data_IF_328187524016
#
_entry.id   IF_328187524016
#
_cell.length_a   1.000
_cell.length_b   1.000
_cell.length_c   1.000
_cell.angle_alpha   90.00
_cell.angle_beta   90.00
_cell.angle_gamma   90.00
#
_symmetry.space_group_name_H-M   'P 1'
#
loop_
_entity.id
_entity.type
_entity.pdbx_description
1 polymer ?
#
# COMPACT_ATOMS: atom_id res chain seq x y z
N UNK A 1 -4.25 20.64 34.91
CA UNK A 1 -4.53 20.72 33.22
C UNK A 1 -3.41 19.96 33.08
N UNK A 2 -3.45 18.66 32.29
CA UNK A 2 -2.63 18.40 32.15
C UNK A 2 -1.55 18.53 30.29
N UNK A 3 -0.89 18.59 30.55
CA UNK A 3 0.14 19.21 29.68
C UNK A 3 0.07 18.49 28.41
N UNK A 4 -1.04 18.46 27.63
CA UNK A 4 -0.40 17.27 26.59
C UNK A 4 0.75 17.62 25.86
N UNK A 5 1.21 16.66 26.09
CA UNK A 5 2.79 16.32 25.16
C UNK A 5 2.99 16.79 24.03
N UNK A 6 3.60 17.51 23.38
CA UNK A 6 3.39 17.95 21.95
C UNK A 6 3.96 16.88 21.04
N UNK A 7 2.92 16.48 20.08
CA UNK A 7 3.37 15.52 19.14
C UNK A 7 4.47 15.86 18.29
N UNK A 8 5.48 15.78 18.41
CA UNK A 8 7.00 15.60 17.61
C UNK A 8 6.49 14.13 16.70
N UNK A 9 7.83 14.33 15.13
CA UNK A 9 8.13 13.35 14.36
C UNK A 9 9.04 12.69 15.09
N UNK A 10 9.09 11.20 14.65
CA UNK A 10 9.35 9.92 15.03
C UNK A 10 11.57 10.00 14.27
N UNK A 11 11.52 10.91 13.34
CA UNK A 11 12.31 10.52 12.56
C UNK A 11 12.84 11.93 12.53
N UNK A 12 13.74 12.25 12.31
CA UNK A 12 14.46 14.00 11.65
C UNK A 12 13.86 14.47 10.70
N UNK A 13 13.06 15.29 9.83
CA UNK A 13 12.54 15.87 8.90
C UNK A 13 13.85 16.31 7.68
N UNK A 14 15.33 16.49 8.75
CA UNK A 14 15.92 16.36 7.95
C UNK A 14 16.60 15.39 7.12
N UNK A 15 16.51 14.05 7.91
CA UNK A 15 16.73 12.91 7.27
C UNK A 15 16.42 12.64 5.68
N UNK A 16 15.31 13.58 5.35
CA UNK A 16 14.24 13.70 4.34
C UNK A 16 15.00 14.55 3.33
N UNK A 17 14.92 14.53 1.80
CA UNK A 17 14.51 15.63 1.33
C UNK A 17 13.29 16.80 1.06
N UNK A 18 13.93 17.77 1.09
CA UNK A 18 12.95 18.80 1.58
C UNK A 18 11.39 19.12 2.71
N UNK A 19 11.84 18.16 3.79
CA UNK A 19 10.65 18.31 4.53
C UNK A 19 10.79 18.49 5.65
N UNK A 20 11.92 19.27 5.84
CA UNK A 20 12.52 20.45 6.74
C UNK A 20 11.90 21.94 6.30
N UNK A 21 11.46 21.89 4.57
CA UNK A 21 11.35 22.96 4.18
C UNK A 21 9.57 22.94 3.91
N UNK A 22 9.09 22.28 4.11
CA UNK A 22 7.57 22.23 3.76
C UNK A 22 6.89 21.20 4.34
N UNK A 23 5.91 20.62 4.91
CA UNK A 23 4.53 20.61 5.63
C UNK A 23 4.67 19.44 4.68
N UNK A 24 4.80 18.12 4.36
CA UNK A 24 5.00 16.88 3.06
C UNK A 24 4.00 16.17 3.96
N UNK A 25 2.53 16.14 3.78
CA UNK A 25 1.20 15.75 4.02
C UNK A 25 0.93 15.35 2.54
N UNK A 26 1.72 13.74 2.06
CA UNK A 26 1.06 13.34 0.63
C UNK A 26 1.91 11.84 0.50
N UNK A 27 1.88 11.30 1.86
CA UNK A 27 3.00 10.22 1.80
C UNK A 27 1.88 9.30 1.39
N UNK A 28 0.51 9.53 1.32
CA UNK A 28 -0.03 8.27 0.57
C UNK A 28 -0.62 8.83 -1.29
N UNK A 29 0.27 9.98 -1.49
CA UNK A 29 0.15 9.84 -3.02
C UNK A 29 1.85 9.50 -3.88
N UNK A 30 2.85 10.31 -3.08
CA UNK A 30 4.38 10.33 -3.47
C UNK A 30 4.92 10.50 -1.80
N UNK A 31 5.87 9.61 -1.30
CA UNK A 31 6.50 9.81 -0.21
C UNK A 31 7.54 10.49 -0.33
N UNK A 32 8.10 10.95 1.21
CA UNK A 32 9.54 12.37 0.58
C UNK A 32 10.64 10.77 0.52
N UNK A 33 11.70 11.32 -0.02
CA UNK A 33 12.81 10.56 -0.49
C UNK A 33 13.87 10.66 0.48
N UNK A 34 14.31 9.51 1.50
CA UNK A 34 15.58 9.44 2.34
C UNK A 34 16.82 9.67 1.89
N UNK A 35 16.92 10.73 2.27
CA UNK A 35 18.92 10.89 1.99
C UNK A 35 20.05 9.96 2.06
N UNK A 36 19.71 8.94 3.23
CA UNK A 36 20.33 7.53 3.12
C UNK A 36 19.91 6.40 1.78
N UNK A 37 18.78 6.83 0.71
CA UNK A 37 18.87 6.19 -0.30
C UNK A 37 19.82 6.57 -1.30
N UNK A 38 20.41 7.50 -1.13
CA UNK A 38 21.95 8.07 -2.20
C UNK A 38 22.91 7.18 -2.14
N UNK A 39 23.22 6.88 -0.93
CA UNK A 39 23.92 5.85 -0.54
C UNK A 39 23.91 4.30 -0.48
N UNK A 40 22.17 3.97 -0.46
CA UNK A 40 21.99 2.87 -0.74
C UNK A 40 22.14 2.48 -2.40
N UNK A 41 21.96 3.36 -3.37
CA UNK A 41 21.93 3.62 -4.38
C UNK A 41 23.75 3.36 -4.91
N UNK A 42 24.78 3.93 -4.49
CA UNK A 42 25.56 4.15 -4.68
C UNK A 42 26.48 2.47 -4.84
N UNK A 43 25.99 1.97 -3.38
CA UNK A 43 26.33 0.31 -3.04
C UNK A 43 25.63 -0.68 -3.78
N UNK A 44 24.50 0.04 -4.57
CA UNK A 44 24.07 -1.35 -5.65
C UNK A 44 24.90 -0.97 -7.22
N UNK A 45 25.14 0.17 -7.82
CA UNK A 45 26.10 0.72 -8.35
C UNK A 45 27.47 0.13 -8.56
N UNK A 46 27.83 0.00 -6.99
CA UNK A 46 29.14 -0.78 -7.11
C UNK A 46 29.11 -1.96 -7.09
N UNK A 47 28.01 -2.90 -6.32
CA UNK A 47 28.01 -4.39 -6.57
C UNK A 47 27.59 -4.80 -8.25
N UNK A 48 27.29 -3.98 -8.81
CA UNK A 48 26.72 -4.38 -10.37
C UNK A 48 28.39 -4.27 -11.44
N UNK A 49 28.73 -2.98 -10.58
CA UNK A 49 30.61 -2.51 -11.25
C UNK A 49 31.10 -4.02 -11.13
N UNK A 50 30.93 -4.89 -9.94
CA UNK A 50 31.88 -6.03 -9.78
C UNK A 50 31.85 -7.69 -10.86
N UNK A 51 30.82 -7.18 -12.27
CA UNK A 51 30.92 -7.88 -13.08
C UNK A 51 30.00 -9.39 -12.47
N UNK A 52 30.19 -10.51 -12.49
CA UNK A 52 28.96 -11.88 -12.24
C UNK A 52 29.33 -11.86 -10.86
N UNK A 53 30.61 -11.67 -10.06
CA UNK A 53 31.11 -11.92 -8.70
C UNK A 53 29.78 -10.87 -7.95
N UNK A 54 29.78 -9.55 -8.34
CA UNK A 54 28.86 -8.60 -7.89
C UNK A 54 27.86 -9.00 -7.58
N UNK A 55 26.87 -9.48 -8.58
CA UNK A 55 25.62 -10.08 -9.06
C UNK A 55 25.66 -11.25 -8.26
N UNK A 56 26.21 -12.52 -8.48
CA UNK A 56 25.67 -13.92 -7.66
C UNK A 56 25.92 -13.60 -6.11
N UNK A 57 27.02 -13.04 -5.41
CA UNK A 57 26.87 -12.74 -3.70
C UNK A 57 26.08 -11.04 -3.54
N UNK A 58 26.68 -10.03 -4.19
CA UNK A 58 26.25 -9.08 -3.77
C UNK A 58 24.84 -8.70 -4.31
N UNK A 59 24.37 -8.71 -5.49
CA UNK A 59 22.75 -7.90 -5.79
C UNK A 59 21.67 -9.29 -5.45
N UNK A 60 22.43 -11.06 -5.39
CA UNK A 60 21.52 -11.94 -5.15
C UNK A 60 21.08 -11.40 -3.33
N UNK A 61 22.21 -11.26 -3.03
CA UNK A 61 22.61 -10.97 -1.48
C UNK A 61 21.65 -9.77 -0.87
N UNK A 62 21.51 -9.06 -1.91
CA UNK A 62 20.84 -7.63 -1.50
C UNK A 62 19.08 -8.25 -2.11
N UNK A 63 18.52 -8.52 -2.98
CA UNK A 63 17.42 -9.52 -2.96
C UNK A 63 16.73 -10.43 -1.81
N UNK A 64 17.76 -11.21 -1.38
CA UNK A 64 17.61 -11.91 0.19
C UNK A 64 17.31 -10.83 1.17
N UNK A 65 18.10 -10.31 1.40
CA UNK A 65 18.15 -9.30 2.66
C UNK A 65 16.53 -8.34 2.39
N UNK A 66 16.46 -7.99 1.70
CA UNK A 66 15.31 -7.07 1.30
C UNK A 66 13.85 -8.05 1.29
N UNK A 67 13.82 -9.29 0.96
CA UNK A 67 12.52 -10.14 1.51
C UNK A 67 12.70 -10.57 2.42
N UNK A 68 13.82 -10.90 3.29
CA UNK A 68 13.83 -11.20 4.69
C UNK A 68 12.89 -9.82 5.63
N UNK A 69 13.53 -8.46 5.42
CA UNK A 69 13.10 -7.32 6.02
C UNK A 69 11.54 -7.36 5.96
N UNK A 70 11.12 -7.46 4.49
CA UNK A 70 9.97 -7.51 3.84
C UNK A 70 9.24 -8.52 4.86
N UNK A 71 9.24 -9.85 5.06
CA UNK A 71 8.80 -10.59 5.96
C UNK A 71 8.74 -10.60 7.23
N UNK A 72 9.41 -9.48 7.84
CA UNK A 72 9.70 -9.46 9.34
C UNK A 72 8.66 -8.35 9.58
N UNK A 73 8.34 -7.54 8.64
CA UNK A 73 7.59 -6.32 8.33
C UNK A 73 6.37 -7.04 8.38
N UNK A 74 5.74 -7.65 7.45
CA UNK A 74 4.39 -8.30 6.88
C UNK A 74 4.34 -9.49 8.25
N UNK A 75 5.28 -10.00 8.86
CA UNK A 75 4.69 -11.28 9.74
C UNK A 75 4.47 -12.59 9.56
N UNK A 76 5.31 -13.02 8.15
CA UNK A 76 4.92 -13.63 7.37
C UNK A 76 6.58 -14.99 6.19
N UNK A 77 6.95 -16.16 6.81
CA UNK A 77 7.56 -16.62 5.92
C UNK A 77 8.26 -15.61 4.52
N UNK A 78 10.04 -15.55 4.46
CA UNK A 78 10.31 -15.15 3.32
C UNK A 78 10.44 -15.91 1.51
N UNK A 79 9.72 -16.91 2.14
CA UNK A 79 9.47 -17.99 0.80
C UNK A 79 8.49 -17.39 0.09
N UNK A 80 7.13 -16.91 1.26
CA UNK A 80 6.29 -16.52 0.66
C UNK A 80 5.94 -14.88 -0.06
N UNK A 81 7.10 -14.11 -0.07
CA UNK A 81 7.15 -13.06 -0.84
C UNK A 81 7.86 -12.91 -2.14
N UNK A 82 7.34 -12.45 -2.89
CA UNK A 82 7.83 -11.81 -4.18
C UNK A 82 7.98 -10.47 -4.71
N UNK A 83 9.07 -10.22 -4.92
CA UNK A 83 8.84 -8.85 -5.82
C UNK A 83 8.29 -8.46 -6.92
N UNK A 84 7.48 -7.70 -7.19
CA UNK A 84 7.15 -7.44 -8.50
C UNK A 84 7.00 -5.79 -9.06
N UNK A 85 6.76 -5.60 -10.24
CA UNK A 85 7.22 -4.20 -10.80
C UNK A 85 5.89 -3.08 -10.44
N UNK A 86 5.22 -3.19 -9.82
CA UNK A 86 3.90 -2.96 -9.13
C UNK A 86 2.41 -3.43 -8.60
N UNK A 87 2.18 -2.90 -7.39
CA UNK A 87 0.70 -3.30 -7.34
C UNK A 87 -0.29 -3.95 -8.29
N UNK A 88 -0.45 -3.42 -8.99
CA UNK A 88 -0.90 -3.74 -9.92
C UNK A 88 -0.79 -5.01 -11.19
N UNK A 89 0.42 -5.11 -11.11
CA UNK A 89 0.83 -6.47 -11.90
C UNK A 89 0.56 -7.70 -10.61
N UNK A 90 0.56 -7.30 -9.51
CA UNK A 90 0.35 -8.10 -8.28
C UNK A 90 -1.08 -8.79 -7.99
N UNK A 91 -2.07 -7.55 -8.07
CA UNK A 91 -3.53 -7.84 -8.31
C UNK A 91 -4.01 -8.88 -9.11
N UNK A 92 -3.25 -8.60 -10.80
CA UNK A 92 -3.54 -9.03 -11.60
C UNK A 92 -3.05 -10.60 -12.11
N UNK A 93 -2.01 -11.18 -11.39
CA UNK A 93 -1.43 -12.65 -10.69
C UNK A 93 -2.68 -13.38 -10.52
N UNK A 94 -3.50 -12.92 -9.10
CA UNK A 94 -4.94 -13.81 -8.49
C UNK A 94 -5.76 -13.85 -10.05
N UNK A 95 -6.12 -12.77 -10.62
CA UNK A 95 -7.38 -12.55 -11.66
C UNK A 95 -7.00 -13.30 -12.62
N UNK A 96 -5.43 -13.45 -12.99
CA UNK A 96 -5.33 -13.87 -14.15
C UNK A 96 -5.25 -15.96 -14.25
N UNK A 97 -4.49 -15.98 -12.72
CA UNK A 97 -4.26 -17.65 -12.23
C UNK A 97 -5.13 -18.22 -11.68
N UNK A 98 -6.89 -18.00 -11.14
CA UNK A 98 -7.31 -18.75 -11.16
C UNK A 98 -8.24 -19.57 -12.27
N UNK A 99 -8.71 -20.79 -12.19
CA UNK A 99 -9.86 -21.48 -12.68
C UNK A 99 -11.11 -20.94 -12.46
N UNK A 100 -11.54 -19.97 -13.41
CA UNK A 100 -12.99 -19.19 -13.51
C UNK A 100 -13.79 -20.13 -14.06
N UNK A 101 -15.45 -19.92 -13.72
CA UNK A 101 -16.08 -20.32 -14.56
C UNK A 101 -17.17 -19.65 -14.32
N UNK A 102 -18.65 -19.31 -15.54
CA UNK A 102 -19.52 -18.75 -15.80
C UNK A 102 -20.30 -19.15 -14.34
N UNK A 103 -20.82 -17.81 -13.86
CA UNK A 103 -21.72 -17.05 -12.75
C UNK A 103 -20.83 -17.59 -11.52
N UNK A 104 -19.78 -17.62 -11.70
CA UNK A 104 -18.05 -17.19 -10.57
C UNK A 104 -18.65 -15.73 -10.04
N UNK A 105 -18.25 -15.41 -9.22
CA UNK A 105 -18.34 -13.92 -8.59
C UNK A 105 -16.91 -13.45 -7.95
N UNK A 106 -17.15 -12.21 -8.34
CA UNK A 106 -15.59 -11.23 -7.24
C UNK A 106 -16.47 -10.23 -6.35
N UNK A 107 -16.06 -9.91 -5.49
CA UNK A 107 -16.93 -8.66 -4.31
C UNK A 107 -15.70 -8.23 -4.15
N UNK A 108 -16.22 -6.73 -4.34
CA UNK A 108 -15.17 -5.55 -4.39
C UNK A 108 -16.08 -3.90 -4.15
N UNK A 109 -15.18 -3.29 -3.37
CA UNK A 109 -15.80 -1.73 -3.15
C UNK A 109 -15.96 -1.27 -4.55
N UNK A 110 -16.57 -0.29 -4.91
CA UNK A 110 -16.52 0.74 -5.44
C UNK A 110 -16.08 1.95 -5.49
N UNK A 111 -15.02 1.95 -4.49
CA UNK A 111 -14.18 2.85 -3.94
C UNK A 111 -12.61 2.34 -4.18
N UNK A 112 -12.47 1.34 -4.54
CA UNK A 112 -11.07 0.77 -4.68
C UNK A 112 -10.73 1.55 -5.97
N UNK A 113 -9.12 1.84 -5.67
CA UNK A 113 -8.43 2.56 -6.40
C UNK A 113 -8.54 1.59 -8.11
N UNK A 114 -7.94 1.90 -8.85
CA UNK A 114 -8.69 1.26 -10.35
C UNK A 114 -7.84 0.18 -10.45
N UNK A 115 -6.75 -0.36 -9.91
CA UNK A 115 -6.01 -1.45 -10.20
C UNK A 115 -6.79 -2.76 -9.26
N UNK A 116 -7.03 -1.95 -8.25
CA UNK A 116 -7.82 -3.09 -7.75
C UNK A 116 -9.27 -3.92 -8.07
N UNK A 117 -9.68 -3.11 -8.87
CA UNK A 117 -11.06 -2.96 -9.80
C UNK A 117 -10.83 -3.58 -11.21
N UNK A 118 -9.55 -3.52 -12.04
CA UNK A 118 -9.81 -3.93 -13.81
C UNK A 118 -9.58 -4.90 -13.62
N UNK A 119 -8.77 -5.54 -12.99
CA UNK A 119 -7.93 -6.94 -13.08
C UNK A 119 -9.60 -7.65 -13.33
N UNK A 120 -10.42 -7.56 -12.37
CA UNK A 120 -11.71 -8.05 -12.73
C UNK A 120 -12.71 -7.85 -13.14
N UNK A 121 -12.85 -6.28 -13.92
CA UNK A 121 -13.87 -6.49 -15.02
C UNK A 121 -13.85 -7.46 -16.07
N UNK A 122 -12.51 -7.57 -16.43
CA UNK A 122 -11.78 -8.31 -18.22
C UNK A 122 -12.19 -9.35 -17.75
N UNK A 123 -12.79 -10.61 -16.51
CA UNK A 123 -13.43 -11.72 -16.42
C UNK A 123 -14.66 -11.53 -16.78
N UNK A 124 -15.48 -10.86 -16.81
CA UNK A 124 -16.78 -10.77 -17.71
C UNK A 124 -17.01 -11.60 -19.14
N UNK A 125 -16.10 -11.34 -19.82
CA UNK A 125 -15.99 -11.92 -20.98
C UNK A 125 -15.70 -13.57 -20.40
N UNK A 126 -15.60 -14.19 -19.41
CA UNK A 126 -15.49 -15.72 -18.86
C UNK A 126 -17.32 -15.55 -18.11
N UNK A 127 -17.73 -15.01 -17.98
CA UNK A 127 -18.86 -15.09 -17.36
C UNK A 127 -19.05 -14.82 -16.03
N UNK A 128 -17.82 -14.13 -15.56
CA UNK A 128 -17.88 -13.86 -14.04
C UNK A 128 -18.23 -13.01 -13.84
N UNK A 129 -19.16 -12.77 -13.01
CA UNK A 129 -19.58 -11.37 -12.17
C UNK A 129 -18.77 -10.78 -11.41
N UNK A 130 -18.74 -9.03 -11.49
CA UNK A 130 -18.37 -8.31 -10.32
C UNK A 130 -18.89 -7.95 -9.61
N UNK A 131 -18.97 -7.50 -9.01
CA UNK A 131 -20.07 -7.39 -7.93
C UNK A 131 -19.57 -6.22 -6.97
N UNK A 132 -20.06 -4.39 -7.83
CA UNK A 132 -19.64 -3.85 -7.20
C UNK A 132 -20.33 -3.40 -5.68
N UNK A 133 -19.91 -3.62 -4.46
CA UNK A 133 -20.16 -3.05 -2.90
C UNK A 133 -20.26 -1.66 -2.68
N UNK A 134 -21.67 -0.70 -3.24
CA UNK A 134 -21.44 0.90 -3.11
C UNK A 134 -21.09 1.22 -1.61
N UNK A 135 -20.84 2.59 -1.91
CA UNK A 135 -20.48 2.72 -0.56
C UNK A 135 -21.41 4.25 -0.41
N UNK A 136 -22.36 4.12 0.76
CA UNK A 136 -23.99 5.27 1.34
C UNK A 136 -23.26 6.14 2.17
N UNK A 137 -23.25 7.36 2.27
CA UNK A 137 -22.84 8.17 3.67
C UNK A 137 -21.28 8.05 3.95
N UNK A 138 -20.45 7.50 3.35
CA UNK A 138 -19.27 7.07 3.27
C UNK A 138 -18.48 6.02 4.22
N UNK A 139 -19.78 5.31 4.62
CA UNK A 139 -19.41 3.83 5.04
C UNK A 139 -19.68 2.59 4.30
N UNK A 140 -18.51 2.15 3.96
CA UNK A 140 -18.99 0.55 3.37
C UNK A 140 -18.45 -0.09 4.56
N UNK A 141 -19.60 -0.72 5.07
CA UNK A 141 -19.83 -1.69 6.71
C UNK A 141 -19.28 -3.04 6.21
N UNK A 142 -18.58 -3.92 6.76
CA UNK A 142 -18.06 -5.86 7.07
C UNK A 142 -19.49 -6.06 6.19
N UNK A 143 -20.78 -6.04 6.88
CA UNK A 143 -22.18 -5.78 6.76
C UNK A 143 -22.27 -5.80 5.41
N UNK A 144 -22.21 -5.07 4.56
CA UNK A 144 -22.27 -4.79 3.13
C UNK A 144 -21.59 -5.31 2.38
N UNK A 145 -20.32 -5.61 2.77
CA UNK A 145 -19.72 -7.00 2.19
C UNK A 145 -19.55 -8.36 2.25
N UNK A 146 -20.95 -8.72 3.65
CA UNK A 146 -21.36 -10.12 3.68
C UNK A 146 -22.41 -9.79 3.46
N UNK A 147 -23.22 -9.40 2.98
CA UNK A 147 -24.45 -8.97 2.26
C UNK A 147 -24.47 -8.92 0.51
N UNK A 148 -23.35 -9.34 -0.27
CA UNK A 148 -22.81 -9.15 -1.28
C UNK A 148 -21.86 -10.62 -1.77
N UNK A 149 -21.41 -11.26 -0.53
CA UNK A 149 -20.72 -12.75 -0.49
C UNK A 149 -21.96 -13.47 -1.01
N UNK A 150 -21.80 -14.81 -1.97
CA UNK A 150 -22.74 -15.73 -1.87
C UNK A 150 -21.80 -17.35 -1.81
N UNK A 151 -21.99 -18.57 -2.02
CA UNK A 151 -21.27 -20.15 -2.59
C UNK A 151 -20.64 -19.60 -3.89
N UNK A 152 -21.37 -18.47 -4.87
CA UNK A 152 -20.33 -18.75 -6.05
C UNK A 152 -19.54 -17.46 -5.85
N UNK A 153 -18.78 -16.70 -4.26
CA UNK A 153 -18.07 -15.70 -4.71
C UNK A 153 -16.51 -16.56 -4.73
N UNK A 154 -15.79 -16.35 -5.52
CA UNK A 154 -14.29 -17.03 -5.75
C UNK A 154 -13.20 -16.00 -5.07
N UNK A 155 -13.77 -14.38 -4.55
CA UNK A 155 -12.32 -13.57 -4.51
C UNK A 155 -13.33 -12.32 -3.88
N UNK A 156 -12.85 -12.23 -2.42
CA UNK A 156 -13.46 -10.85 -1.54
C UNK A 156 -12.24 -9.97 -1.82
N UNK A 157 -12.24 -8.90 -2.94
CA UNK A 157 -11.01 -7.44 -3.20
C UNK A 157 -11.20 -6.54 -2.59
N UNK A 158 -10.41 -6.60 -1.33
CA UNK A 158 -10.32 -5.03 -0.64
C UNK A 158 -8.98 -3.99 -0.22
N UNK A 159 -8.81 -3.11 -0.27
CA UNK A 159 -8.04 -2.18 0.08
C UNK A 159 -7.99 -2.35 2.03
N UNK A 160 -7.25 -2.87 2.42
CA UNK A 160 -6.71 -2.92 3.94
C UNK A 160 -7.02 -1.34 4.58
N UNK A 161 -6.57 -0.52 3.44
CA UNK A 161 -6.49 1.26 4.22
C UNK A 161 -7.48 1.49 3.09
N UNK A 162 -8.27 2.12 2.77
CA UNK A 162 -8.91 2.96 1.71
C UNK A 162 -8.20 4.12 1.37
N UNK A 163 -7.76 4.64 -0.15
CA UNK A 163 -7.11 5.70 -0.61
C UNK A 163 -8.03 6.76 -0.48
N UNK A 164 -9.48 6.97 -0.65
CA UNK A 164 -10.21 7.50 -0.76
C UNK A 164 -10.83 8.15 0.42
N UNK A 165 -10.99 7.52 1.34
CA UNK A 165 -11.49 7.62 2.80
C UNK A 165 -10.90 7.75 4.11
N UNK A 166 -9.67 6.71 3.86
CA UNK A 166 -8.49 6.92 5.04
C UNK A 166 -9.07 5.57 6.07
N UNK A 167 -10.84 4.98 5.42
CA UNK A 167 -10.92 3.62 6.27
C UNK A 167 -10.20 2.20 6.57
N UNK A 168 -9.94 1.90 7.27
CA UNK A 168 -9.54 0.44 8.13
C UNK A 168 -10.25 -0.46 8.13
N UNK A 169 -9.71 -1.61 7.61
CA UNK A 169 -10.55 -3.07 7.72
C UNK A 169 -9.52 -3.73 9.09
N UNK A 170 -10.04 -4.62 9.82
CA UNK A 170 -9.86 -5.57 10.36
C UNK A 170 -9.56 -6.80 9.18
N UNK A 171 -8.00 -7.06 9.04
CA UNK A 171 -7.73 -8.57 8.30
C UNK A 171 -8.63 -9.97 8.36
N UNK A 172 -8.29 -9.79 10.27
CA UNK A 172 -8.77 -11.40 10.35
C UNK A 172 -10.31 -10.99 10.57
N UNK A 173 -11.46 -9.98 10.98
CA UNK A 173 -12.68 -10.12 10.14
C UNK A 173 -13.23 -10.41 8.90
N UNK A 174 -12.32 -9.72 7.75
CA UNK A 174 -12.36 -10.08 6.59
C UNK A 174 -12.60 -11.15 6.15
N UNK A 175 -11.39 -11.95 6.73
CA UNK A 175 -11.03 -13.58 6.87
C UNK A 175 -11.62 -14.20 7.02
N UNK A 176 -12.43 -14.43 8.23
CA UNK A 176 -13.60 -14.79 8.90
C UNK A 176 -14.87 -14.92 8.06
N UNK A 177 -15.47 -13.29 7.24
CA UNK A 177 -16.22 -13.32 6.15
C UNK A 177 -15.49 -14.31 5.28
N UNK A 178 -14.70 -13.92 4.26
CA UNK A 178 -14.08 -14.68 3.34
C UNK A 178 -14.43 -16.16 3.73
N UNK A 179 -14.25 -16.91 4.39
CA UNK A 179 -13.55 -18.35 5.26
C UNK A 179 -15.25 -18.90 5.26
N UNK A 180 -16.32 -18.32 5.66
CA UNK A 180 -17.57 -18.54 5.97
C UNK A 180 -18.48 -18.74 4.54
N UNK A 181 -17.71 -18.37 3.05
CA UNK A 181 -18.17 -18.56 1.58
C UNK A 181 -17.30 -19.15 0.57
N UNK A 182 -15.90 -19.81 1.17
CA UNK A 182 -15.15 -20.26 0.60
C UNK A 182 -13.77 -19.45 -0.09
N UNK A 183 -14.48 -17.94 -0.19
CA UNK A 183 -14.04 -16.74 -1.08
C UNK A 183 -12.46 -16.96 -0.83
N UNK A 184 -11.74 -16.78 -1.52
CA UNK A 184 -10.04 -16.09 -1.69
C UNK A 184 -10.30 -14.86 -0.90
N UNK A 185 -9.04 -14.13 -0.30
CA UNK A 185 -9.30 -12.76 0.04
C UNK A 185 -7.92 -11.86 -0.42
N UNK A 186 -8.43 -11.40 -1.13
CA UNK A 186 -7.48 -10.29 -2.04
C UNK A 186 -7.36 -8.93 -1.61
N UNK A 187 -6.01 -8.70 -0.80
CA UNK A 187 -6.15 -7.53 -0.09
C UNK A 187 -4.55 -6.49 -0.67
N UNK A 188 -5.13 -5.34 -1.01
CA UNK A 188 -4.29 -4.37 -1.56
C UNK A 188 -3.81 -3.46 0.04
N UNK A 189 -2.37 -3.49 0.94
CA UNK A 189 -1.49 -3.03 1.51
C UNK A 189 -1.35 -1.47 1.54
N UNK A 190 -1.08 -1.20 0.27
CA UNK A 190 -0.23 -0.13 -0.15
C UNK A 190 -0.73 1.26 0.81
N UNK A 191 -1.81 1.40 0.85
CA UNK A 191 -1.84 2.56 2.22
C UNK A 191 -1.97 2.15 3.94
N UNK A 192 -1.48 0.93 4.00
CA UNK A 192 -1.37 0.48 5.68
C UNK A 192 0.38 -0.12 5.35
N UNK A 193 1.03 -1.24 4.65
CA UNK A 193 2.07 -1.08 4.71
C UNK A 193 3.20 -0.46 5.33
N UNK A 194 4.22 -0.34 6.33
CA UNK A 194 5.11 0.23 6.92
C UNK A 194 4.29 1.90 7.40
N UNK A 195 3.11 2.13 7.57
CA UNK A 195 2.43 2.89 9.11
C UNK A 195 1.47 2.29 9.44
N UNK A 196 0.80 1.20 9.20
CA UNK A 196 -0.17 0.39 10.64
C UNK A 196 0.33 -1.00 9.79
N UNK A 197 0.35 -2.02 11.21
CA UNK A 197 0.71 -3.41 11.40
C UNK A 197 -0.21 -3.92 10.19
N UNK A 198 0.23 -4.40 9.49
CA UNK A 198 -0.07 -5.33 8.26
C UNK A 198 -0.30 -7.01 8.97
N UNK A 199 -1.29 -7.74 9.19
CA UNK A 199 -1.34 -9.27 9.99
C UNK A 199 -1.52 -9.89 8.02
N UNK A 200 -0.58 -9.76 7.44
CA UNK A 200 -0.85 -10.36 5.91
C UNK A 200 -0.82 -12.03 5.97
N UNK A 201 -1.24 -12.78 7.30
CA UNK A 201 -1.31 -14.52 7.09
C UNK A 201 -3.26 -14.71 6.69
N UNK A 202 -4.01 -13.08 7.32
CA UNK A 202 -5.18 -13.35 6.99
C UNK A 202 -5.61 -13.37 5.32
N UNK A 203 -4.58 -12.83 4.76
CA UNK A 203 -4.93 -12.48 3.39
C UNK A 203 -4.59 -13.82 2.45
N UNK A 204 -5.02 -14.34 1.49
CA UNK A 204 -4.61 -15.26 0.41
C UNK A 204 -3.81 -14.69 -0.54
N UNK A 205 -3.63 -13.38 -0.70
CA UNK A 205 -2.91 -12.49 -1.64
C UNK A 205 -2.87 -10.89 -1.73
N UNK A 206 -1.77 -10.57 -0.79
CA UNK A 206 -1.91 -9.04 -0.79
C UNK A 206 -0.35 -8.75 -1.28
N UNK A 207 -0.98 -7.34 -1.79
CA UNK A 207 0.09 -6.39 -2.69
C UNK A 207 0.47 -5.39 -1.99
N UNK A 208 1.78 -4.96 -2.27
CA UNK A 208 1.79 -3.20 -1.57
C UNK A 208 2.85 -2.50 -2.47
N UNK A 209 2.23 -1.07 -3.01
CA UNK A 209 3.24 -0.44 -3.98
C UNK A 209 4.10 0.04 -2.60
N UNK A 210 5.57 0.09 -3.08
CA UNK A 210 7.12 0.60 -2.35
C UNK A 210 7.20 1.88 -2.31
N UNK A 211 6.77 3.15 -2.80
CA UNK A 211 6.90 4.05 -3.25
C UNK A 211 6.12 5.53 -2.77
N UNK A 212 4.98 4.84 -1.83
CA UNK A 212 4.30 5.64 -0.56
C UNK A 212 4.88 5.63 0.78
N UNK A 213 4.06 4.57 1.62
CA UNK A 213 4.35 4.27 2.95
C UNK A 213 5.38 3.63 3.32
N UNK A 214 6.31 2.93 2.40
CA UNK A 214 7.43 1.81 2.50
C UNK A 214 8.17 3.07 2.38
N UNK A 215 8.34 4.15 1.84
CA UNK A 215 9.32 4.93 1.91
C UNK A 215 10.58 4.47 0.76
N UNK A 216 9.51 3.63 -0.27
CA UNK A 216 10.69 3.47 -1.49
C UNK A 216 10.42 4.30 -2.49
N UNK A 217 10.63 3.34 -4.01
CA UNK A 217 10.56 4.15 -4.64
C UNK A 217 9.82 3.27 -5.95
N UNK A 218 9.02 4.19 -7.07
CA UNK A 218 8.42 3.32 -7.83
C UNK A 218 9.26 2.23 -8.73
N UNK A 219 8.76 1.44 -9.01
CA UNK A 219 9.41 0.35 -10.28
C UNK A 219 9.54 -0.84 -9.04
N UNK A 220 9.00 -0.89 -7.93
CA UNK A 220 8.94 -2.17 -7.36
C UNK A 220 7.60 -2.37 -6.02
N UNK A 221 7.16 -3.36 -6.08
CA UNK A 221 6.31 -4.04 -5.36
C UNK A 221 6.18 -5.24 -4.09
N UNK A 222 5.98 -5.17 -2.94
CA UNK A 222 5.68 -6.80 -2.44
C UNK A 222 4.53 -7.24 -3.00
N UNK A 223 4.20 -8.49 -2.92
CA UNK A 223 3.60 -9.48 -3.45
C UNK A 223 3.73 -10.38 -1.99
N UNK A 224 2.60 -10.86 -1.33
CA UNK A 224 2.76 -12.13 -0.68
C UNK A 224 1.61 -13.01 -0.75
N UNK A 225 2.14 -14.55 -1.12
CA UNK A 225 0.77 -15.41 -1.48
C UNK A 225 1.07 -16.33 -0.55
N UNK A 226 -0.25 -16.80 -0.07
CA UNK A 226 -0.38 -18.12 0.98
C UNK A 226 -0.61 -19.12 0.51
N UNK A 227 1.09 -19.91 0.37
CA UNK A 227 1.07 -20.86 -0.24
C UNK A 227 0.27 -22.38 0.38
N UNK A 228 -0.73 -21.88 1.33
CA UNK A 228 -1.30 -22.97 1.65
C UNK A 228 -2.88 -23.12 0.74
N UNK A 229 -3.57 -21.76 0.44
CA UNK A 229 -4.40 -21.44 -0.13
C UNK A 229 -4.11 -21.16 -1.54
N UNK A 230 -2.99 -20.79 -1.74
CA UNK A 230 -2.87 -20.49 -3.32
C UNK A 230 -1.51 -21.38 -3.60
N UNK A 231 -0.95 -22.73 -2.82
CA UNK A 231 0.57 -23.04 -3.76
C UNK A 231 0.08 -23.54 -5.24
N UNK A 232 -0.85 -23.99 -5.76
CA UNK A 232 -1.00 -24.31 -7.05
C UNK A 232 -1.62 -23.12 -8.04
N UNK A 233 -1.21 -21.39 -7.73
CA UNK A 233 -1.59 -20.55 -8.51
C UNK A 233 -0.55 -20.29 -9.72
N UNK A 234 -1.01 -20.59 -10.82
CA UNK A 234 0.47 -20.08 -12.13
C UNK A 234 0.41 -18.74 -12.09
N UNK A 235 1.91 -18.50 -12.68
CA UNK A 235 1.76 -17.07 -12.64
C UNK A 235 1.39 -16.42 -14.07
N UNK A 236 0.78 -15.53 -13.98
CA UNK A 236 0.56 -15.09 -15.41
C UNK A 236 1.78 -15.12 -16.46
N UNK A 237 3.03 -14.25 -16.25
CA UNK A 237 3.70 -14.42 -17.14
C UNK A 237 5.22 -15.23 -16.07
N UNK A 238 5.17 -16.47 -17.51
CA UNK A 238 6.60 -17.11 -16.98
C UNK A 238 7.64 -16.71 -17.88
N UNK A 239 8.97 -16.76 -17.15
CA UNK A 239 10.30 -16.83 -17.16
C UNK A 239 11.30 -16.88 -16.51
N UNK A 240 12.20 -16.80 -16.83
CA UNK A 240 13.43 -17.46 -16.56
C UNK A 240 13.70 -17.70 -14.79
N UNK A 241 13.56 -16.48 -13.97
CA UNK A 241 13.41 -16.68 -12.47
C UNK A 241 12.25 -17.45 -11.82
N UNK A 242 11.34 -17.32 -12.40
CA UNK A 242 9.77 -18.14 -11.99
C UNK A 242 10.30 -19.64 -12.00
N UNK A 243 11.30 -20.42 -12.60
CA UNK A 243 11.79 -22.05 -12.61
C UNK A 243 12.52 -21.98 -11.60
N UNK A 244 13.14 -23.35 -10.84
CA UNK A 244 13.38 -23.80 -10.48
C UNK A 244 15.06 -24.41 -10.54
N UNK A 245 15.07 -25.03 -11.97
CA UNK A 245 15.92 -25.09 -12.72
C UNK A 245 16.18 -24.61 -14.22
N UNK A 246 16.41 -23.46 -14.75
CA UNK A 246 17.21 -22.56 -15.68
C UNK A 246 18.19 -22.94 -16.20
N UNK A 247 18.75 -24.28 -16.63
CA UNK A 247 20.13 -24.49 -17.23
C UNK A 247 20.25 -24.81 -18.40
N UNK A 248 20.11 -24.80 -19.57
CA UNK A 248 21.01 -25.13 -20.27
C UNK A 248 19.90 -24.61 -21.95
N UNK A 249 21.56 -24.27 -23.00
CA UNK A 249 21.48 -23.72 -23.99
C UNK A 249 20.62 -24.78 -24.90
N UNK A 250 19.89 -25.92 -24.54
CA UNK A 250 18.96 -26.69 -24.99
C UNK A 250 17.51 -26.37 -24.73
N UNK A 251 16.53 -25.47 -25.37
CA UNK A 251 15.89 -25.18 -25.01
C UNK A 251 14.71 -26.14 -24.38
N UNK A 252 14.50 -26.17 -22.72
CA UNK A 252 13.52 -26.95 -21.86
C UNK A 252 12.25 -26.85 -22.73
N UNK A 253 12.12 -28.20 -22.87
CA UNK A 253 10.32 -28.27 -22.87
C UNK A 253 9.82 -28.47 -21.56
N UNK A 254 10.55 -29.04 -20.68
CA UNK A 254 10.25 -29.37 -19.32
C UNK A 254 10.81 -28.19 -18.55
N UNK A 255 9.98 -27.64 -17.41
CA UNK A 255 10.67 -27.20 -16.23
C UNK A 255 9.60 -27.14 -14.99
N UNK A 256 10.09 -26.91 -13.91
CA UNK A 256 10.09 -27.14 -12.64
C UNK A 256 9.36 -25.39 -11.97
N UNK A 257 8.16 -25.22 -11.69
CA UNK A 257 8.02 -23.62 -11.01
C UNK A 257 9.06 -23.87 -9.37
N UNK A 258 9.55 -22.92 -9.13
CA UNK A 258 9.88 -22.43 -7.90
C UNK A 258 8.58 -22.60 -6.51
N UNK A 259 8.84 -23.40 -6.17
CA UNK A 259 7.96 -23.91 -4.79
C UNK A 259 7.69 -22.48 -4.05
N UNK A 260 8.12 -21.64 -4.05
CA UNK A 260 8.04 -20.29 -3.33
C UNK A 260 7.59 -19.43 -4.27
N UNK A 261 7.09 -17.92 -3.62
CA UNK A 261 6.40 -16.91 -4.13
C UNK A 261 7.17 -16.38 -5.43
N UNK A 262 8.46 -16.67 -5.39
CA UNK A 262 9.83 -16.33 -5.99
C UNK A 262 8.68 -16.82 -8.01
N UNK A 263 8.26 -17.86 -8.07
CA UNK A 263 7.76 -17.90 -8.74
C UNK A 263 6.85 -16.70 -9.54
N UNK A 264 6.48 -16.16 -8.90
CA UNK A 264 5.77 -14.64 -9.83
C UNK A 264 6.52 -13.89 -10.13
N UNK A 265 8.20 -13.77 -9.89
CA UNK A 265 9.50 -13.36 -10.36
C UNK A 265 9.77 -13.51 -11.86
N UNK A 266 8.79 -13.28 -12.76
CA UNK A 266 9.26 -13.92 -14.51
C UNK A 266 10.92 -13.64 -14.45
N UNK A 267 11.09 -12.55 -14.14
CA UNK A 267 12.73 -11.93 -14.77
C UNK A 267 13.58 -11.62 -13.36
N UNK A 268 14.85 -10.69 -13.99
CA UNK A 268 15.71 -9.93 -12.89
C UNK A 268 14.61 -9.31 -12.04
N UNK A 269 14.60 -9.18 -10.83
CA UNK A 269 13.62 -8.24 -9.89
C UNK A 269 14.12 -6.73 -10.01
N UNK A 270 13.39 -5.64 -9.76
CA UNK A 270 13.58 -4.52 -10.12
C UNK A 270 15.20 -4.13 -9.18
N UNK A 271 16.20 -4.33 -9.13
CA UNK A 271 17.30 -4.43 -7.78
C UNK A 271 17.37 -3.15 -7.58
N UNK A 272 17.98 -1.90 -8.32
CA UNK A 272 17.86 -0.61 -7.96
C UNK A 272 16.81 0.03 -7.14
N UNK A 273 15.58 -0.66 -7.18
CA UNK A 273 14.30 -0.05 -6.31
C UNK A 273 14.46 -0.72 -5.18
N UNK A 274 14.63 -2.40 -4.98
CA UNK A 274 15.32 -3.40 -4.12
C UNK A 274 16.18 -2.77 -2.83
N UNK A 275 17.26 -1.96 -3.62
CA UNK A 275 18.40 -1.58 -2.78
C UNK A 275 17.88 -0.51 -2.46
N UNK A 276 16.89 1.17 -2.53
CA UNK A 276 15.98 1.59 -1.61
C UNK A 276 15.30 1.10 -0.76
N UNK A 277 14.72 0.22 -1.26
CA UNK A 277 13.34 -0.78 -0.28
C UNK A 277 14.06 -1.23 0.77
N UNK A 278 15.29 -2.45 1.03
CA UNK A 278 16.13 -2.57 1.63
C UNK A 278 16.43 -1.64 3.03
N UNK A 279 16.86 -0.03 2.53
CA UNK A 279 16.90 1.05 3.32
C UNK A 279 15.82 1.65 3.83
N UNK A 280 14.64 1.42 2.97
CA UNK A 280 13.99 1.91 3.57
C UNK A 280 13.47 1.63 4.84
N UNK A 281 12.96 -0.28 4.63
CA UNK A 281 12.14 -1.18 5.76
C UNK A 281 13.10 -0.92 6.84
N UNK A 282 14.64 -0.83 6.78
CA UNK A 282 15.75 -0.86 7.81
C UNK A 282 15.05 0.43 8.78
N UNK A 283 14.78 1.42 8.05
CA UNK A 283 14.81 2.57 8.58
C UNK A 283 13.13 2.26 9.51
N UNK A 284 12.55 1.93 8.87
CA UNK A 284 10.88 1.56 9.35
C UNK A 284 11.03 0.47 10.64
N UNK A 285 11.87 -0.24 10.29
CA UNK A 285 11.86 -1.67 11.04
C UNK A 285 12.86 -0.80 12.80
N UNK A 286 13.88 -0.19 12.55
CA UNK A 286 14.41 1.23 13.42
C UNK A 286 13.70 1.86 14.37
N UNK A 287 12.40 2.52 13.42
CA UNK A 287 11.33 3.45 14.48
C UNK A 287 9.94 2.22 14.75
N UNK A 288 9.73 1.12 14.48
CA UNK A 288 8.69 0.42 14.44
C UNK A 288 7.22 0.65 13.92
N UNK A 289 6.53 -0.09 13.09
CA UNK A 289 5.62 0.09 12.58
C UNK A 289 4.39 0.40 13.64
N UNK A 290 4.44 -0.12 15.00
CA UNK A 290 3.17 -0.07 16.16
C UNK A 290 3.65 1.61 16.80
N UNK A 291 4.79 2.14 16.74
CA UNK A 291 4.93 3.53 16.92
C UNK A 291 4.23 4.37 15.91
N UNK A 292 4.90 3.85 14.66
CA UNK A 292 4.69 4.77 13.64
C UNK A 292 3.21 5.03 13.17
N UNK A 293 2.06 4.17 13.83
CA UNK A 293 1.06 3.77 13.76
C UNK A 293 0.14 4.94 15.31
N UNK A 294 0.68 4.90 15.92
CA UNK A 294 0.13 5.50 17.05
C UNK A 294 0.53 6.53 16.84
N UNK A 295 1.70 7.40 15.93
CA UNK A 295 1.85 8.46 16.05
C UNK A 295 0.90 8.98 14.51
N UNK A 296 1.15 8.54 13.99
CA UNK A 296 0.17 8.96 12.55
C UNK A 296 -1.38 8.90 12.76
N UNK A 297 -2.12 8.15 13.95
CA UNK A 297 -3.56 8.33 14.41
C UNK A 297 -3.25 9.15 15.35
N UNK A 298 -2.40 9.52 16.36
CA UNK A 298 -2.98 10.89 17.18
C UNK A 298 -2.27 12.20 16.19
N UNK A 299 -1.72 12.55 15.05
CA UNK A 299 -1.69 13.63 14.37
C UNK A 299 -3.19 13.54 13.26
N UNK A 300 -3.99 12.40 12.95
CA UNK A 300 -4.69 12.19 12.48
C UNK A 300 -6.35 12.32 13.35
N UNK A 301 -6.26 12.01 14.09
CA UNK A 301 -7.25 12.90 15.36
C UNK A 301 -7.37 14.22 15.51
N UNK A 302 -5.88 15.10 15.68
CA UNK A 302 -6.25 16.46 15.67
C UNK A 302 -6.73 17.25 14.91
N UNK A 303 -5.96 16.07 13.33
CA UNK A 303 -6.79 17.44 12.37
C UNK A 303 -7.84 17.02 11.99
N UNK A 304 -8.60 15.69 12.41
CA UNK A 304 -9.73 14.84 12.23
C UNK A 304 -10.71 16.17 12.70
N UNK A 305 -10.66 15.97 14.01
CA UNK A 305 -11.02 16.97 15.09
C UNK A 305 -11.32 18.32 14.93
N UNK A 306 -10.33 19.01 14.32
CA UNK A 306 -9.83 20.47 14.09
C UNK A 306 -10.89 21.01 12.78
N UNK A 307 -10.78 19.96 11.54
CA UNK A 307 -11.80 19.64 10.56
C UNK A 307 -13.32 19.62 10.65
N UNK A 308 -13.81 19.06 11.51
CA UNK A 308 -14.97 18.93 12.15
C UNK A 308 -15.21 20.15 12.79
N UNK A 309 -14.49 20.64 13.70
CA UNK A 309 -14.79 22.07 14.26
C UNK A 309 -15.04 23.08 13.25
N UNK A 310 -14.32 23.35 12.07
CA UNK A 310 -14.40 23.99 11.23
C UNK A 310 -15.70 23.66 9.71
N UNK A 311 -16.74 22.77 10.16
CA UNK A 311 -17.48 22.35 9.40
C UNK A 311 -17.52 21.66 8.45
N UNK A 312 -16.34 21.37 7.97
CA UNK A 312 -15.96 20.60 7.17
C UNK A 312 -16.87 19.01 7.09
N UNK A 313 -16.81 18.52 5.94
CA UNK A 313 -17.52 16.78 5.60
C UNK A 313 -16.74 15.87 5.13
N UNK A 314 -16.37 15.21 6.22
CA UNK A 314 -15.00 14.32 6.49
C UNK A 314 -15.23 13.50 5.58
N UNK A 315 -14.89 12.32 4.96
CA UNK A 315 -15.27 11.38 4.37
C UNK A 315 -14.44 10.08 5.29
N UNK A 316 -13.72 10.46 5.97
CA UNK A 316 -12.90 9.48 7.33
C UNK A 316 -13.79 9.14 8.44
N UNK A 317 -13.65 8.29 8.91
CA UNK A 317 -14.21 7.49 9.94
C UNK A 317 -14.63 8.52 11.06
N UNK A 318 -15.17 7.86 11.71
CA UNK A 318 -15.33 9.37 13.21
C UNK A 318 -14.50 8.07 14.34
N UNK A 319 -14.62 7.08 14.78
CA UNK A 319 -13.98 6.14 15.51
C UNK A 319 -12.52 5.96 14.78
N UNK A 320 -11.72 6.24 15.61
CA UNK A 320 -10.09 6.30 15.26
C UNK A 320 -9.81 4.58 15.55
N UNK A 321 -10.13 3.72 15.85
CA UNK A 321 -10.42 2.22 15.99
C UNK A 321 -10.41 2.19 14.28
N UNK A 322 -11.20 2.43 12.95
CA UNK A 322 -11.42 2.24 11.71
C UNK A 322 -10.29 3.16 10.78
N UNK A 323 -9.59 4.39 11.77
CA UNK A 323 -8.65 4.90 10.60
C UNK A 323 -7.16 4.46 10.21
N UNK A 324 -6.67 5.57 9.29
CA UNK A 324 -5.65 4.57 8.78
C UNK A 324 -4.67 5.84 8.61
N UNK A 325 -3.67 6.14 7.86
CA UNK A 325 -2.71 7.49 8.29
C UNK A 325 -3.41 8.53 7.23
N UNK A 326 -4.42 8.10 6.49
CA UNK A 326 -5.14 9.38 5.52
C UNK A 326 -6.31 9.87 6.23
N UNK A 327 -6.57 11.43 6.20
CA UNK A 327 -7.09 12.19 6.49
C UNK A 327 -8.17 12.72 5.08
N UNK A 328 -9.16 12.59 4.85
CA UNK A 328 -9.53 12.95 3.73
C UNK A 328 -11.50 13.51 4.12
N UNK A 329 -11.14 14.51 3.79
CA UNK A 329 -12.64 15.75 3.26
C UNK A 329 -12.96 16.48 2.18
N UNK A 330 -14.25 16.15 2.03
CA UNK A 330 -14.83 16.75 0.46
C UNK A 330 -14.54 18.49 0.59
N UNK A 331 -13.98 19.01 -0.69
CA UNK A 331 -13.79 20.06 -1.17
C UNK A 331 -13.92 20.28 -2.42
N UNK A 332 -15.11 20.95 -3.17
CA UNK A 332 -15.87 20.69 -4.38
C UNK A 332 -13.90 20.84 -5.35
N UNK A 333 -13.76 22.25 -5.19
CA UNK A 333 -12.37 22.88 -6.16
C UNK A 333 -11.10 22.15 -5.11
N UNK A 334 -10.99 20.80 -5.30
CA UNK A 334 -9.58 20.49 -4.59
C UNK A 334 -8.55 20.68 -5.20
N UNK A 335 -8.39 21.10 -6.34
CA UNK A 335 -7.48 21.33 -7.47
C UNK A 335 -7.08 22.80 -6.82
N UNK A 336 -8.06 23.39 -6.93
CA UNK A 336 -7.58 25.36 -6.66
C UNK A 336 -7.01 24.90 -4.88
N UNK A 337 -7.92 24.23 -4.42
CA UNK A 337 -7.26 24.03 -2.64
C UNK A 337 -6.03 23.45 -2.31
N UNK A 338 -5.29 22.46 -3.46
CA UNK A 338 -4.29 22.09 -3.98
C UNK A 338 -3.22 22.93 -4.59
N UNK A 339 -3.53 23.59 -5.07
CA UNK A 339 -2.41 24.78 -5.36
C UNK A 339 -1.87 25.79 -4.86
N UNK A 340 -3.78 25.99 -4.06
CA UNK A 340 -3.18 27.19 -2.95
C UNK A 340 -2.13 27.05 -1.49
N UNK A 341 -2.77 25.69 -1.17
CA UNK A 341 -2.23 25.54 -0.09
C UNK A 341 -0.44 24.75 -0.42
N UNK A 342 -0.03 24.06 -1.62
CA UNK A 342 1.46 24.52 -2.19
C UNK A 342 2.28 25.91 -1.93
N UNK A 343 1.71 26.67 -2.52
CA UNK A 343 2.13 28.41 -2.53
C UNK A 343 2.36 28.01 -0.83
N UNK A 344 1.38 27.69 0.18
CA UNK A 344 2.44 27.94 1.06
C UNK A 344 3.06 26.65 2.04
N UNK A 345 3.75 26.33 0.99
CA UNK A 345 4.73 25.04 1.38
C UNK A 345 4.23 23.92 1.86
N UNK A 346 2.68 23.50 1.85
CA UNK A 346 1.82 22.52 2.37
C UNK A 346 1.56 21.32 1.24
N UNK A 347 1.95 20.64 1.24
CA UNK A 347 1.84 19.17 -0.16
C UNK A 347 1.01 18.31 0.30
N UNK A 348 -0.42 18.30 -0.22
CA UNK A 348 -1.65 17.19 0.32
C UNK A 348 -1.91 16.73 -1.19
N UNK A 349 -2.83 15.84 -1.64
CA UNK A 349 -3.16 15.04 -2.76
C UNK A 349 -4.99 15.50 -2.80
N UNK A 350 -5.40 16.02 -3.74
CA UNK A 350 -6.66 16.50 -3.70
C UNK A 350 -6.94 16.05 -5.23
N UNK A 351 -8.39 15.80 -5.59
CA UNK A 351 -8.92 15.48 -6.87
C UNK A 351 -10.30 14.92 -6.47
N UNK A 352 -11.35 15.01 -7.32
CA UNK A 352 -12.49 14.30 -7.30
C UNK A 352 -13.67 14.87 -6.00
N UNK A 353 -13.26 16.43 -6.07
CA UNK A 353 -14.11 16.95 -5.03
C UNK A 353 -13.48 16.97 -3.63
N UNK A 354 -12.67 16.56 -3.78
CA UNK A 354 -11.78 15.67 -2.13
C UNK A 354 -10.24 16.56 -2.07
N UNK A 355 -10.05 16.26 -0.56
CA UNK A 355 -8.52 16.47 -0.28
C UNK A 355 -8.06 15.21 0.43
N UNK A 356 -6.82 14.97 0.18
CA UNK A 356 -6.20 13.67 1.39
C UNK A 356 -5.40 14.52 1.70
N UNK A 357 -5.19 14.38 3.23
CA UNK A 357 -4.04 14.16 3.84
C UNK A 357 -3.41 13.18 4.68
N UNK A 358 -2.15 12.51 4.11
CA UNK A 358 -1.40 11.87 4.38
C UNK A 358 -0.69 11.45 5.35
N UNK A 359 -0.60 11.55 6.72
CA UNK A 359 0.77 11.32 7.91
C UNK A 359 1.94 10.03 7.64
N UNK A 360 2.86 10.92 8.47
CA UNK A 360 4.08 9.95 8.05
C UNK A 360 5.11 9.96 9.20
N UNK A 361 5.84 8.77 9.40
CA UNK A 361 7.26 9.82 11.20
C UNK A 361 7.72 10.37 10.99
N UNK A 362 7.64 11.21 10.12
CA UNK A 362 8.30 12.70 9.70
C UNK A 362 7.48 13.92 10.14
N UNK A 363 6.23 13.45 10.13
CA UNK A 363 5.47 14.57 10.25
C UNK A 363 5.35 15.03 11.92
N UNK A 364 4.45 16.12 11.90
CA UNK A 364 4.68 16.33 13.55
C UNK A 364 3.65 17.77 13.79
N UNK A 365 3.14 17.84 14.74
CA UNK A 365 1.89 18.53 15.22
C UNK A 365 1.91 20.30 14.48
N UNK A 366 3.31 20.81 14.42
CA UNK A 366 3.23 22.06 13.54
C UNK A 366 2.80 21.97 12.25
N UNK A 367 2.99 20.76 11.38
CA UNK A 367 2.42 20.24 10.13
C UNK A 367 0.75 21.02 10.00
N UNK A 368 0.39 19.64 10.99
CA UNK A 368 -1.30 19.94 10.86
C UNK A 368 -1.25 21.71 11.48
N UNK A 369 -0.77 22.16 12.18
CA UNK A 369 -1.08 23.99 12.97
C UNK A 369 -0.48 24.55 11.20
N UNK A 370 0.37 24.41 10.66
CA UNK A 370 0.59 24.95 8.91
C UNK A 370 -0.61 25.00 8.71
N UNK A 371 -1.09 23.40 8.40
CA UNK A 371 -2.40 23.36 7.37
C UNK A 371 -3.65 23.89 7.51
N UNK A 372 -3.89 23.75 9.07
CA UNK A 372 -4.89 24.55 9.80
C UNK A 372 -4.89 25.68 9.37
N UNK A 373 -3.93 26.95 9.16
CA UNK A 373 -4.04 28.17 9.18
C UNK A 373 -4.20 28.30 7.79
N UNK A 374 -3.23 27.77 6.79
CA UNK A 374 -3.76 28.30 5.63
C UNK A 374 -5.09 27.64 5.10
N UNK A 375 -5.30 26.69 5.28
CA UNK A 375 -7.08 26.27 4.95
C UNK A 375 -8.36 27.30 5.71
N UNK A 376 -7.98 27.92 6.91
CA UNK A 376 -8.22 29.11 7.40
C UNK A 376 -8.76 30.31 6.46
N UNK A 377 -7.31 30.74 5.88
CA UNK A 377 -7.16 31.70 4.80
C UNK A 377 -8.12 31.26 3.64
N UNK A 378 -8.01 30.03 2.69
CA UNK A 378 -8.81 29.82 1.74
C UNK A 378 -10.11 30.05 2.24
N UNK A 379 -10.81 29.44 3.40
CA UNK A 379 -12.27 29.39 4.08
C UNK A 379 -13.05 30.72 4.06
N UNK A 380 -12.06 31.89 4.51
CA UNK A 380 -12.38 33.50 4.32
C UNK A 380 -12.21 34.10 2.86
N UNK A 381 -11.56 33.95 2.05
CA UNK A 381 -12.04 34.47 0.76
C UNK A 381 -12.78 33.86 0.35
N UNK A 382 -13.49 32.49 0.12
CA UNK A 382 -14.29 31.71 -0.32
C UNK A 382 -15.82 32.24 -0.16
N UNK A 383 -16.21 33.20 1.36
CA UNK A 383 -16.91 33.75 1.48
C UNK A 383 -16.79 35.72 1.70
N UNK A 384 -16.25 36.18 0.52
CA UNK A 384 -16.04 36.87 -0.02
C UNK A 384 -16.48 37.06 -1.66
#
# INVERSE_FOLDING_TARGET
MATTERITSLISKDAFLRVAEVAHLCAGGETAILRSHNAAVERFFALKSDGFDGREVGVMGLLQRTRERASELLGVPPGDIAFLNSASEGLGQLAAGLDWRPGDNVVVEDIEFPSGLYPWTRLAAQGVEVRLVRQEGGEATIDRLAAALDDRTRVLAVSQVSYLTGRRYDLAELRALADRHGALLSVDATHAAGVVPVAAQHADLLVSSCYKFLLGVHGAAILYCNPQRLGNLQPQSLGWHSVASHHTVAAPTDYTLRPTAARFEAGNPPFMALAVLENALETLATIGVERIERHVLALGGLLHSALQARGLTLLTPEDPARRGPNICFSWPDSVGLVAALAAHGILVWGGDGRVRVSFHAYNDEDDVARLLTALDACLTDENT
#
